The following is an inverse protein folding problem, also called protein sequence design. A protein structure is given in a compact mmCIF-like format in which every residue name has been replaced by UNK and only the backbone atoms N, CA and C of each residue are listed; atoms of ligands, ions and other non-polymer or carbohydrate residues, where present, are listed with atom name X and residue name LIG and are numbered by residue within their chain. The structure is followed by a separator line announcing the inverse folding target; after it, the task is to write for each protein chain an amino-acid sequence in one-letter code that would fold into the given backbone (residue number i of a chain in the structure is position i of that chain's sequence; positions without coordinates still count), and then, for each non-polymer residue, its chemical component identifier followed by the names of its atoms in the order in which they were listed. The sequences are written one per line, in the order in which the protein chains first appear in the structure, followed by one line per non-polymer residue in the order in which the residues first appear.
data_IF_060400065050
#
_entry.id   IF_060400065050
#
_cell.length_a   1.000
_cell.length_b   1.000
_cell.length_c   1.000
_cell.angle_alpha   90.00
_cell.angle_beta   90.00
_cell.angle_gamma   90.00
#
_symmetry.space_group_name_H-M   'P 1'
#
loop_
_entity.id
_entity.type
_entity.pdbx_description
1 polymer ?
#
# COMPACT_ATOMS: atom_id res chain seq x y z
N UNK A 1 -39.68 -13.06 -0.24
CA UNK A 1 -38.18 -12.69 -1.07
C UNK A 1 -37.19 -12.32 0.48
N UNK A 2 -36.61 -13.62 0.26
CA UNK A 2 -35.90 -13.94 1.70
C UNK A 2 -34.76 -14.99 0.93
N UNK A 3 -33.04 -14.84 1.09
CA UNK A 3 -32.13 -15.65 0.67
C UNK A 3 -31.80 -15.08 -0.25
N UNK A 4 -30.35 -14.44 -0.33
CA UNK A 4 -29.39 -14.86 0.31
C UNK A 4 -28.52 -13.48 0.68
N UNK A 5 -28.85 -13.49 2.33
CA UNK A 5 -27.61 -12.72 2.91
C UNK A 5 -26.31 -13.55 2.72
N UNK A 6 -25.82 -13.90 1.63
CA UNK A 6 -24.05 -14.35 1.66
C UNK A 6 -23.41 -14.07 2.98
N UNK A 7 -23.38 -15.35 3.79
CA UNK A 7 -22.77 -15.02 5.06
C UNK A 7 -21.16 -14.43 4.47
N UNK A 8 -20.69 -13.05 4.55
CA UNK A 8 -19.55 -12.51 4.36
C UNK A 8 -18.80 -13.30 5.18
N UNK A 9 -17.90 -14.05 4.55
CA UNK A 9 -17.08 -14.74 5.32
C UNK A 9 -16.11 -13.39 6.05
N UNK A 10 -15.68 -13.29 6.93
CA UNK A 10 -15.46 -12.14 7.87
C UNK A 10 -14.08 -12.17 7.48
N UNK A 11 -13.53 -11.09 6.02
CA UNK A 11 -12.13 -11.32 5.76
C UNK A 11 -11.02 -10.66 6.47
N UNK A 12 -10.16 -11.64 6.52
CA UNK A 12 -9.09 -10.86 7.42
C UNK A 12 -8.33 -9.85 6.30
N UNK A 13 -8.32 -8.87 7.20
CA UNK A 13 -6.78 -7.42 5.92
C UNK A 13 -5.87 -7.80 6.90
N UNK A 14 -5.29 -8.94 6.52
CA UNK A 14 -4.04 -9.38 6.90
C UNK A 14 -2.69 -9.26 5.76
N UNK A 15 -1.76 -8.64 5.94
CA UNK A 15 -0.61 -7.90 4.30
C UNK A 15 0.10 -9.22 4.46
N UNK A 16 0.54 -9.52 3.02
CA UNK A 16 1.42 -10.23 2.67
C UNK A 16 2.38 -10.51 3.37
N UNK A 17 3.41 -9.47 3.69
CA UNK A 17 4.52 -9.25 4.81
C UNK A 17 3.58 -8.00 5.66
N UNK A 18 3.88 -8.57 7.28
CA UNK A 18 3.68 -7.79 8.07
C UNK A 18 5.15 -6.23 7.92
N UNK A 19 4.32 -5.24 8.90
CA UNK A 19 4.88 -4.13 8.88
C UNK A 19 6.16 -4.28 9.72
N UNK A 20 7.09 -3.39 8.94
CA UNK A 20 8.68 -3.76 9.41
C UNK A 20 8.74 -3.17 10.86
N UNK A 21 9.72 -3.36 11.53
CA UNK A 21 10.42 -3.14 12.58
C UNK A 21 10.92 -1.15 12.06
N UNK A 22 10.91 -0.09 12.98
CA UNK A 22 10.96 0.89 12.69
C UNK A 22 10.99 1.50 11.20
N UNK A 23 9.92 1.06 11.08
CA UNK A 23 8.87 1.32 9.93
C UNK A 23 7.51 2.43 10.32
N UNK A 24 6.88 2.77 11.40
CA UNK A 24 6.11 3.06 12.19
C UNK A 24 4.36 3.82 11.17
N UNK A 25 5.09 4.14 9.92
CA UNK A 25 3.68 4.10 8.98
C UNK A 25 3.05 3.44 8.58
N UNK A 26 3.78 2.10 8.39
CA UNK A 26 3.57 0.87 7.82
C UNK A 26 2.26 0.19 8.91
N UNK A 27 2.71 0.43 9.86
CA UNK A 27 1.30 -0.12 10.76
C UNK A 27 0.54 0.68 11.12
N UNK A 28 0.85 2.10 11.16
CA UNK A 28 -0.66 2.96 11.58
C UNK A 28 -1.41 2.88 10.17
N UNK A 29 -1.07 2.69 9.18
CA UNK A 29 -2.04 2.59 7.83
C UNK A 29 -2.43 1.13 7.74
N UNK A 30 -1.89 0.46 8.10
CA UNK A 30 -2.84 -1.39 8.31
C UNK A 30 -3.69 -1.22 9.25
N UNK A 31 -4.07 -0.22 10.41
CA UNK A 31 -4.34 -0.07 11.86
C UNK A 31 -5.62 0.59 10.88
N UNK A 32 -5.44 1.74 10.49
CA UNK A 32 -6.32 2.52 9.92
C UNK A 32 -7.33 1.50 8.53
N UNK A 33 -6.66 1.17 8.15
CA UNK A 33 -7.36 -0.04 7.03
C UNK A 33 -8.40 -1.00 8.08
N UNK A 34 -7.52 -1.19 8.83
CA UNK A 34 -8.37 -2.25 9.15
C UNK A 34 -9.92 -2.25 10.12
N UNK A 35 -9.29 -1.13 10.78
CA UNK A 35 -10.75 0.08 11.31
C UNK A 35 -11.21 0.45 10.51
N UNK A 36 -11.35 0.98 9.23
CA UNK A 36 -12.15 1.41 8.26
C UNK A 36 -13.02 -0.13 7.91
N UNK A 37 -11.92 -1.27 7.47
CA UNK A 37 -13.09 -2.18 7.07
C UNK A 37 -13.87 -2.79 7.88
N UNK A 38 -13.57 -2.66 9.28
CA UNK A 38 -14.19 -3.17 10.70
C UNK A 38 -15.55 -2.85 10.36
N UNK A 39 -15.82 -0.78 10.25
CA UNK A 39 -17.18 -0.15 10.29
C UNK A 39 -17.37 -0.26 9.15
N UNK A 40 -17.33 -1.02 8.14
CA UNK A 40 -18.29 -1.52 6.84
C UNK A 40 -18.26 -2.30 6.02
N UNK A 41 -17.84 -3.62 5.92
CA UNK A 41 -17.44 -4.81 5.24
C UNK A 41 -17.78 -4.88 3.54
N UNK A 42 -18.74 -4.26 3.64
CA UNK A 42 -19.46 -4.09 2.23
C UNK A 42 -18.26 -2.49 1.44
N UNK A 43 -17.58 -2.24 1.94
CA UNK A 43 -16.72 -1.24 1.31
C UNK A 43 -15.64 -1.92 0.34
N UNK A 44 -15.38 -3.47 1.11
CA UNK A 44 -14.17 -3.62 -0.01
C UNK A 44 -14.72 -4.18 -0.92
N UNK A 45 -16.12 -4.93 -1.64
CA UNK A 45 -17.34 -4.71 -2.49
C UNK A 45 -17.11 -3.75 -3.20
N UNK A 46 -17.33 -2.37 -2.64
CA UNK A 46 -17.34 -1.23 -3.37
C UNK A 46 -15.87 -0.59 -3.83
N UNK A 47 -14.81 -1.06 -3.67
CA UNK A 47 -13.16 -0.43 -4.03
C UNK A 47 -13.09 -1.19 -5.37
N UNK A 48 -13.25 -2.59 -4.91
CA UNK A 48 -12.98 -3.38 -5.99
C UNK A 48 -14.33 -4.07 -7.09
N UNK A 49 -15.31 -3.21 -7.29
CA UNK A 49 -16.36 -3.51 -7.36
C UNK A 49 -16.05 -4.19 -9.17
N UNK A 50 -15.19 -3.08 -10.30
CA UNK A 50 -14.62 -3.42 -11.58
C UNK A 50 -14.04 -4.40 -11.48
N UNK A 51 -13.38 -5.12 -10.56
CA UNK A 51 -12.41 -6.62 -10.97
C UNK A 51 -13.32 -7.54 -11.99
N UNK A 52 -14.31 -7.68 -11.56
CA UNK A 52 -15.36 -8.68 -11.83
C UNK A 52 -15.30 -9.93 -11.34
N UNK A 53 -14.13 -10.34 -10.49
CA UNK A 53 -13.48 -11.62 -9.96
C UNK A 53 -14.26 -12.00 -8.28
N UNK A 54 -14.89 -11.78 -8.14
CA UNK A 54 -15.84 -11.41 -6.49
C UNK A 54 -14.38 -10.85 -5.90
N UNK A 55 -14.70 -11.26 -4.37
CA UNK A 55 -13.95 -10.52 -3.18
C UNK A 55 -13.72 -11.44 -2.19
N UNK A 56 -12.35 -11.90 -2.36
CA UNK A 56 -11.89 -12.61 -1.60
C UNK A 56 -10.99 -12.38 -0.46
N UNK A 57 -10.27 -13.54 0.69
CA UNK A 57 -9.30 -13.46 1.38
C UNK A 57 -7.61 -12.78 0.71
N UNK A 58 -8.08 -13.83 -0.16
CA UNK A 58 -6.50 -12.83 -1.68
C UNK A 58 -6.70 -11.45 -1.31
N UNK A 59 -7.45 -11.10 -2.22
CA UNK A 59 -7.51 -9.63 -2.23
C UNK A 59 -7.87 -8.66 -1.29
N UNK A 60 -8.70 -9.01 0.18
CA UNK A 60 -8.37 -8.24 1.12
C UNK A 60 -6.17 -8.55 1.62
N UNK A 61 -5.82 -9.77 1.66
CA UNK A 61 -4.50 -9.54 1.78
C UNK A 61 -3.80 -8.54 1.12
N UNK A 62 -4.14 -8.50 -0.71
CA UNK A 62 -3.50 -7.14 -1.37
C UNK A 62 -3.65 -5.81 -0.84
N UNK A 63 -5.29 -5.86 -0.74
CA UNK A 63 -5.48 -4.27 -0.40
C UNK A 63 -4.67 -4.11 1.00
N UNK A 64 -4.66 -4.89 2.32
CA UNK A 64 -3.81 -4.75 3.17
C UNK A 64 -2.06 -4.75 3.28
N UNK A 65 -1.50 -5.20 2.26
CA UNK A 65 0.14 -5.09 1.76
C UNK A 65 -0.49 -3.83 1.18
N UNK A 66 -1.35 -3.14 0.32
CA UNK A 66 -0.53 -1.75 -0.32
C UNK A 66 -0.85 -0.99 0.87
N UNK A 67 -2.19 -1.03 1.80
CA UNK A 67 -1.69 -0.36 2.51
C UNK A 67 -0.64 -0.58 3.23
N UNK A 68 -0.13 -1.27 4.12
CA UNK A 68 1.43 -1.55 4.86
C UNK A 68 2.29 -0.39 3.55
N UNK A 69 2.32 -0.80 2.19
CA UNK A 69 3.17 0.09 1.51
C UNK A 69 3.15 1.69 1.79
N UNK A 70 1.87 2.36 1.61
CA UNK A 70 1.19 3.44 1.73
C UNK A 70 2.45 3.97 3.02
N UNK A 71 2.45 3.53 4.54
CA UNK A 71 2.91 3.64 5.34
C UNK A 71 4.50 3.97 5.36
N UNK A 72 5.29 3.04 4.10
CA UNK A 72 6.37 3.12 3.97
C UNK A 72 7.40 4.89 2.81
N UNK A 73 8.66 4.48 2.92
CA UNK A 73 8.78 6.24 1.96
C UNK A 73 8.46 5.94 0.44
N UNK A 74 8.94 4.84 0.06
CA UNK A 74 8.17 4.44 -1.51
C UNK A 74 6.86 4.84 -1.27
N UNK A 75 5.56 4.45 -0.55
CA UNK A 75 4.01 5.02 -0.88
C UNK A 75 4.14 6.41 -0.35
N UNK A 76 5.04 6.93 0.33
CA UNK A 76 4.72 8.69 0.72
C UNK A 76 5.30 8.89 -0.82
N UNK A 77 6.07 9.30 -1.33
CA UNK A 77 6.67 9.52 -2.74
C UNK A 77 6.24 8.81 -3.86
N UNK A 78 4.85 8.39 -3.92
CA UNK A 78 4.32 7.82 -4.65
C UNK A 78 2.82 8.58 -4.47
N UNK A 79 2.62 9.12 -3.19
CA UNK A 79 1.24 9.87 -2.97
C UNK A 79 1.60 11.15 -3.86
N UNK A 80 3.02 11.84 -2.88
CA UNK A 80 3.58 13.05 -3.12
C UNK A 80 3.46 13.18 -4.82
N UNK A 81 4.32 12.36 -5.86
CA UNK A 81 4.16 12.43 -7.37
C UNK A 81 3.00 12.38 -7.36
N UNK A 82 1.93 11.78 -7.18
CA UNK A 82 0.34 11.71 -7.64
C UNK A 82 -0.70 13.14 -7.16
N UNK A 83 -0.52 13.56 -6.06
CA UNK A 83 -0.85 14.97 -5.85
C UNK A 83 0.11 16.15 -6.84
N UNK A 84 1.38 15.77 -6.86
CA UNK A 84 2.44 17.12 -7.89
C UNK A 84 1.30 16.84 -9.57
N UNK A 85 1.36 16.02 -10.41
CA UNK A 85 0.37 15.85 -11.19
C UNK A 85 -0.99 16.32 -11.10
N UNK A 86 -1.40 16.64 -9.72
CA UNK A 86 -2.54 17.21 -9.38
C UNK A 86 -2.81 18.93 -10.04
N UNK A 87 -1.49 19.75 -9.49
CA UNK A 87 -1.39 20.72 -9.68
C UNK A 87 -0.87 21.09 -11.25
N UNK A 88 -0.69 20.26 -12.17
CA UNK A 88 -0.57 20.50 -13.69
C UNK A 88 -2.10 20.67 -14.29
N UNK A 89 -1.55 21.76 -14.59
CA UNK A 89 -3.27 22.50 -15.85
C UNK A 89 -3.16 21.74 -16.82
N UNK A 90 -2.41 21.29 -17.51
CA UNK A 90 -2.06 21.06 -19.19
C UNK A 90 -1.90 19.73 -20.09
N UNK A 91 -2.65 18.75 -18.49
CA UNK A 91 -2.92 16.93 -18.83
C UNK A 91 -4.02 17.54 -19.90
N UNK A 92 -4.26 16.48 -21.12
CA UNK A 92 -5.54 16.69 -21.88
C UNK A 92 -6.80 15.23 -21.05
N UNK A 93 -7.75 15.90 -21.44
CA UNK A 93 -9.14 15.81 -21.19
C UNK A 93 -9.40 14.41 -20.40
N UNK A 94 -8.95 13.07 -20.50
CA UNK A 94 -9.37 11.92 -19.75
C UNK A 94 -8.62 11.65 -18.82
N UNK A 95 -7.31 12.83 -18.82
CA UNK A 95 -6.62 12.75 -17.35
C UNK A 95 -7.28 14.01 -16.04
N UNK A 96 -7.92 14.63 -16.25
CA UNK A 96 -8.18 15.66 -15.24
C UNK A 96 -8.98 15.36 -14.12
N UNK A 97 -9.13 13.73 -13.45
CA UNK A 97 -9.52 13.12 -12.43
C UNK A 97 -8.47 13.11 -11.98
N UNK A 98 -9.20 13.57 -10.78
CA UNK A 98 -7.45 12.46 -9.39
C UNK A 98 -7.15 11.57 -9.27
N UNK A 99 -8.01 10.45 -9.74
CA UNK A 99 -8.18 9.03 -10.59
C UNK A 99 -6.87 8.91 -11.55
N UNK A 100 -6.91 9.35 -12.83
CA UNK A 100 -6.66 9.37 -13.91
C UNK A 100 -5.21 9.63 -13.36
N UNK A 101 -4.86 10.48 -12.55
CA UNK A 101 -3.54 11.36 -12.20
C UNK A 101 -2.64 10.04 -11.14
N UNK A 102 -3.52 9.53 -9.97
CA UNK A 102 -2.78 8.56 -9.51
C UNK A 102 -2.43 7.29 -10.21
N UNK A 103 -3.68 6.94 -10.75
CA UNK A 103 -2.98 5.58 -11.88
C UNK A 103 -1.86 5.94 -12.67
N UNK A 104 -2.15 7.13 -13.44
CA UNK A 104 -0.94 7.96 -14.30
C UNK A 104 0.59 7.90 -13.33
N UNK A 105 0.64 8.50 -12.00
CA UNK A 105 1.60 8.13 -10.91
C UNK A 105 2.16 6.44 -10.45
N UNK A 106 0.97 6.12 -10.96
CA UNK A 106 1.29 4.47 -10.10
C UNK A 106 1.85 3.40 -11.31
N UNK A 107 1.40 3.76 -12.72
CA UNK A 107 2.25 3.13 -13.70
C UNK A 107 3.90 3.57 -13.92
N UNK A 108 4.26 4.56 -13.54
CA UNK A 108 5.26 5.13 -13.29
C UNK A 108 6.20 4.83 -12.34
N UNK A 109 5.92 4.77 -11.21
CA UNK A 109 6.42 3.87 -9.64
C UNK A 109 6.23 2.13 -9.73
N UNK A 110 5.17 1.53 -10.77
CA UNK A 110 5.13 0.12 -10.81
C UNK A 110 5.93 -0.30 -12.07
N UNK A 111 7.17 0.62 -12.69
CA UNK A 111 7.45 0.24 -14.14
C UNK A 111 8.45 -0.58 -13.42
N UNK A 112 9.09 -1.72 -14.14
CA UNK A 112 10.57 -2.23 -14.01
C UNK A 112 11.70 -0.98 -14.59
N UNK A 113 12.71 -1.08 -13.52
CA UNK A 113 13.62 -0.23 -13.62
C UNK A 113 14.74 -0.92 -13.05
N UNK A 114 16.02 -1.00 -13.91
CA UNK A 114 17.09 -1.46 -13.24
C UNK A 114 17.64 -0.62 -12.15
N UNK A 115 17.61 0.28 -11.81
CA UNK A 115 17.75 1.24 -11.03
C UNK A 115 16.91 1.57 -9.89
N UNK A 116 15.79 0.92 -9.87
CA UNK A 116 14.60 0.73 -8.74
C UNK A 116 14.35 -0.87 -8.18
N UNK A 117 14.52 -0.52 -7.26
CA UNK A 117 14.08 -1.97 -6.75
C UNK A 117 14.39 -3.39 -7.19
N UNK A 118 15.79 -3.05 -7.91
CA UNK A 118 16.49 -4.22 -8.69
C UNK A 118 16.12 -4.61 -10.01
N UNK A 119 15.23 -4.10 -10.66
CA UNK A 119 14.19 -4.41 -12.04
C UNK A 119 13.11 -5.04 -12.01
N UNK A 120 12.59 -4.96 -10.56
CA UNK A 120 11.30 -5.54 -10.51
C UNK A 120 10.60 -4.47 -10.24
N UNK A 121 8.69 -4.70 -10.71
CA UNK A 121 7.89 -3.49 -10.63
C UNK A 121 7.58 -3.75 -8.24
N UNK A 122 6.83 -2.54 -8.14
CA UNK A 122 6.27 -2.03 -7.01
C UNK A 122 5.70 -2.82 -6.69
N UNK A 123 4.52 -3.78 -7.20
CA UNK A 123 3.66 -4.40 -7.05
C UNK A 123 4.27 -5.97 -6.62
N UNK A 124 5.29 -6.51 -7.27
CA UNK A 124 6.41 -7.73 -7.05
C UNK A 124 7.29 -7.66 -5.95
N UNK A 125 7.47 -6.64 -5.68
CA UNK A 125 8.32 -5.97 -4.24
C UNK A 125 7.48 -6.00 -2.69
N UNK A 126 6.05 -5.65 -3.56
CA UNK A 126 4.89 -5.57 -2.24
C UNK A 126 4.20 -7.08 -1.87
N UNK A 127 4.21 -7.84 -3.24
CA UNK A 127 3.51 -9.18 -2.76
C UNK A 127 4.62 -10.02 -2.92
N UNK A 128 5.88 -10.04 -2.29
CA UNK A 128 6.90 -10.96 -2.43
C UNK A 128 6.67 -11.33 -0.66
N UNK A 129 6.97 -12.86 -0.54
CA UNK A 129 7.16 -13.52 0.64
C UNK A 129 8.10 -13.41 1.88
N UNK A 130 9.57 -12.79 0.98
CA UNK A 130 10.08 -12.56 2.23
C UNK A 130 10.73 -11.62 1.51
N UNK A 131 12.23 -11.01 2.29
CA UNK A 131 13.53 -10.21 1.27
C UNK A 131 13.15 -10.60 0.25
N UNK A 132 12.99 -10.54 -1.12
CA UNK A 132 13.37 -10.78 -2.36
C UNK A 132 14.12 -10.19 -3.35
N UNK A 133 15.57 -9.83 -1.94
CA UNK A 133 16.83 -9.06 -2.45
C UNK A 133 17.47 -9.60 -1.82
N UNK A 134 18.85 -10.77 -2.88
CA UNK A 134 19.76 -11.61 -2.18
C UNK A 134 21.15 -10.25 -2.22
N UNK A 135 21.43 -9.65 -1.29
CA UNK A 135 22.46 -8.94 -1.29
C UNK A 135 23.58 -9.87 -1.04
N UNK A 136 24.43 -9.37 -2.01
CA UNK A 136 26.23 -10.33 -1.88
C UNK A 136 26.67 -8.86 -2.16
N UNK A 137 27.50 -8.81 -1.35
CA UNK A 137 28.67 -7.31 -1.47
C UNK A 137 29.04 -6.76 -2.88
N UNK A 138 28.67 -7.34 -3.96
CA UNK A 138 28.64 -6.62 -5.60
C UNK A 138 27.74 -7.29 -6.20
N UNK A 139 26.61 -7.52 -5.87
CA UNK A 139 25.64 -7.75 -7.14
C UNK A 139 24.28 -8.04 -5.99
N UNK A 140 23.32 -7.29 -6.43
CA UNK A 140 21.73 -7.40 -5.81
C UNK A 140 20.99 -8.19 -6.55
N UNK A 141 20.68 -9.82 -6.73
CA UNK A 141 20.19 -10.62 -7.33
C UNK A 141 18.57 -10.28 -6.63
N UNK A 142 17.81 -10.73 -7.75
CA UNK A 142 16.34 -10.98 -7.28
C UNK A 142 16.08 -12.41 -6.92
N UNK A 143 15.88 -13.13 -5.52
CA UNK A 143 15.46 -14.33 -5.48
C UNK A 143 13.99 -14.25 -6.02
N UNK A 144 13.43 -15.10 -7.05
CA UNK A 144 12.95 -15.34 -7.88
C UNK A 144 11.71 -16.45 -7.45
N UNK A 145 12.04 -17.11 -6.26
CA UNK A 145 11.25 -18.28 -5.80
C UNK A 145 11.04 -17.30 -4.79
N UNK A 146 11.42 -16.58 -4.01
CA UNK A 146 10.60 -15.44 -2.97
C UNK A 146 9.28 -14.57 -3.39
N UNK A 147 9.14 -14.60 -4.78
CA UNK A 147 7.74 -13.89 -5.47
C UNK A 147 6.62 -14.77 -5.20
N UNK A 148 5.88 -14.88 -4.70
CA UNK A 148 4.01 -15.26 -4.94
C UNK A 148 3.90 -15.31 -6.37
N UNK A 149 2.67 -16.59 -6.72
CA UNK A 149 2.60 -16.67 -8.41
C UNK A 149 1.65 -14.99 -8.25
N UNK A 150 2.13 -13.52 -8.76
CA UNK A 150 1.28 -12.63 -8.61
C UNK A 150 0.29 -13.13 -10.03
N UNK A 151 -0.95 -12.88 -9.99
CA UNK A 151 -1.91 -12.96 -10.61
C UNK A 151 -2.50 -11.69 -11.40
N UNK A 152 -3.45 -11.86 -12.40
CA UNK A 152 -4.02 -10.32 -13.18
C UNK A 152 -5.01 -9.57 -12.06
N UNK A 153 -5.53 -10.60 -11.48
CA UNK A 153 -6.08 -10.12 -10.34
C UNK A 153 -5.82 -9.10 -8.79
N UNK A 154 -4.70 -9.66 -8.63
CA UNK A 154 -3.69 -8.90 -8.08
C UNK A 154 -3.23 -7.20 -8.09
N UNK A 155 -3.24 -7.34 -9.95
CA UNK A 155 -3.14 -6.64 -10.53
C UNK A 155 -4.17 -5.69 -10.46
N UNK A 156 -5.36 -5.51 -10.84
CA UNK A 156 -6.51 -5.52 -10.93
C UNK A 156 -6.86 -4.55 -9.40
N UNK A 157 -6.70 -5.33 -8.03
CA UNK A 157 -6.80 -5.42 -7.07
C UNK A 157 -5.92 -3.70 -6.66
N UNK A 158 -4.72 -3.84 -7.05
CA UNK A 158 -4.05 -2.72 -6.82
C UNK A 158 -4.29 -1.71 -7.68
N UNK A 159 -4.56 -1.69 -8.68
CA UNK A 159 -5.13 -0.51 -9.91
C UNK A 159 -6.54 0.34 -9.08
N UNK A 160 -7.48 -0.90 -8.55
CA UNK A 160 -8.23 -0.61 -7.69
C UNK A 160 -8.16 0.25 -6.40
N UNK A 161 -6.99 -0.15 -5.89
CA UNK A 161 -6.92 0.69 -4.23
C UNK A 161 -6.27 1.67 -4.77
N UNK A 162 -5.39 2.25 -5.78
CA UNK A 162 -4.44 3.49 -6.08
C UNK A 162 -6.06 3.81 -6.80
N UNK A 163 -7.02 4.03 -7.41
CA UNK A 163 -8.45 4.52 -7.74
C UNK A 163 -8.61 5.27 -6.30
N UNK A 164 -9.00 4.05 -5.53
CA UNK A 164 -9.76 4.90 -4.01
C UNK A 164 -8.64 5.53 -3.34
N UNK A 165 -7.20 5.27 -3.78
CA UNK A 165 -6.60 5.99 -2.59
C UNK A 165 -6.32 7.57 -3.47
N UNK A 166 -7.24 7.77 -4.59
CA UNK A 166 -7.46 9.28 -4.82
C UNK A 166 -8.48 9.50 -4.19
N UNK A 167 -9.41 9.25 -3.65
CA UNK A 167 -11.02 9.49 -2.97
C UNK A 167 -10.55 10.39 -2.05
N UNK A 168 -12.12 10.62 -1.51
CA UNK A 168 -12.02 11.39 0.15
C UNK A 168 -11.90 10.36 1.03
N UNK A 169 -11.98 8.78 1.21
CA UNK A 169 -12.31 8.55 2.50
C UNK A 169 -10.63 8.31 2.78
N UNK A 170 -9.75 7.89 1.46
CA UNK A 170 -7.98 7.63 1.54
C UNK A 170 -7.48 9.23 2.12
N UNK A 171 -8.04 10.35 1.48
CA UNK A 171 -7.52 11.70 2.14
C UNK A 171 -7.44 11.82 3.86
N UNK A 172 -9.35 12.08 3.92
CA UNK A 172 -9.17 11.68 4.93
C UNK A 172 -7.86 10.76 6.41
N UNK A 173 -8.38 9.73 5.71
CA UNK A 173 -7.01 8.34 6.22
C UNK A 173 -5.52 9.10 6.30
N UNK A 174 -4.88 9.62 5.11
CA UNK A 174 -3.77 10.31 5.31
C UNK A 174 -3.91 11.17 6.06
N UNK A 175 -4.69 12.14 6.18
CA UNK A 175 -4.75 13.21 7.15
C UNK A 175 -4.57 12.97 8.88
N UNK A 176 -5.10 11.69 8.78
CA UNK A 176 -5.21 11.10 10.57
C UNK A 176 -4.00 10.67 10.53
N UNK A 177 -3.36 9.82 9.62
CA UNK A 177 -2.04 8.95 9.54
C UNK A 177 -0.81 10.05 9.76
N UNK A 178 -0.67 11.19 9.09
CA UNK A 178 -0.01 11.97 9.68
C UNK A 178 0.70 12.35 10.68
N UNK A 179 -0.32 12.97 11.63
CA UNK A 179 0.19 13.69 13.04
C UNK A 179 0.93 12.30 13.92
N UNK A 180 -0.18 10.97 13.28
CA UNK A 180 0.32 9.78 14.30
C UNK A 180 1.79 9.36 14.09
N UNK A 181 2.29 9.18 12.73
CA UNK A 181 3.01 9.19 12.21
C UNK A 181 4.49 9.58 12.67
N UNK A 182 4.20 11.11 12.53
CA UNK A 182 5.21 11.86 13.05
C UNK A 182 5.64 12.19 14.37
N UNK A 183 4.09 11.73 15.23
CA UNK A 183 4.76 11.10 16.97
C UNK A 183 5.23 10.40 17.19
N UNK A 184 5.03 9.23 16.21
CA UNK A 184 5.78 7.68 16.52
C UNK A 184 6.92 7.70 16.08
N UNK A 185 7.20 8.45 14.91
CA UNK A 185 8.73 8.70 14.85
C UNK A 185 9.58 9.03 15.21
N UNK A 186 9.06 10.40 16.03
CA UNK A 186 9.72 11.24 17.35
C UNK A 186 9.50 10.59 18.41
N UNK A 187 8.80 8.89 18.70
CA UNK A 187 9.61 8.86 20.08
C UNK A 187 10.73 7.66 19.87
N UNK A 188 10.33 7.19 18.52
CA UNK A 188 11.53 6.48 18.31
C UNK A 188 12.48 6.96 18.35
N UNK A 189 12.72 8.06 17.54
CA UNK A 189 13.81 8.76 17.77
C UNK A 189 14.85 9.25 18.70
N UNK A 190 13.72 9.60 20.08
CA UNK A 190 13.87 10.35 21.28
C UNK A 190 14.62 8.97 21.80
N UNK A 191 13.99 7.44 22.09
CA UNK A 191 14.50 6.59 22.65
C UNK A 191 15.79 6.14 22.79
N UNK A 192 16.13 6.37 21.13
CA UNK A 192 17.52 6.02 21.01
C UNK A 192 18.66 7.15 21.68
N UNK A 193 18.14 8.30 21.95
CA UNK A 193 19.40 9.36 22.72
C UNK A 193 19.27 8.61 24.00
N UNK A 194 18.11 8.35 24.61
CA UNK A 194 17.92 7.95 26.39
C UNK A 194 18.88 6.69 26.29
N UNK A 195 18.62 6.11 25.54
CA UNK A 195 19.82 4.26 25.89
C UNK A 195 20.93 4.22 25.88
N UNK A 196 21.97 5.68 25.76
CA UNK A 196 22.86 6.29 25.68
C UNK A 196 23.47 6.67 27.21
N UNK A 197 22.74 6.66 27.97
CA UNK A 197 23.39 7.34 29.18
C UNK A 197 24.42 6.21 29.93
N UNK A 198 25.35 6.07 29.86
CA UNK A 198 25.92 4.77 31.09
C UNK A 198 25.39 5.08 31.99
N UNK A 199 25.14 3.40 32.40
CA UNK A 199 25.50 3.73 33.87
C UNK A 199 26.09 3.98 34.60
N UNK A 200 25.85 4.99 35.93
CA UNK A 200 27.44 5.60 36.68
C UNK A 200 28.05 4.53 37.98
#
# INVERSE_FOLDING_TARGET
MGGDQEELLELLHTPIRPPRAGTPGEGIYLKLWQDYMAADPGRLHTILWSTGSGVGQREASVCASYMTFMGCNGGGCFTHAAEQLLTLSDLHSYTHSAEGRFLMAWALENRRSRGMNGGIRTIEAMLAKSDAFVATAFDRRVDWDAFTDITTADYDTVECMVAWWSGRDATEMRAIAKPMIEAESKRILSSLFKAKEPAA
#
